data_IF_530197781510
#
_entry.id   IF_530197781510
#
_cell.length_a   1.000
_cell.length_b   1.000
_cell.length_c   1.000
_cell.angle_alpha   90.00
_cell.angle_beta   90.00
_cell.angle_gamma   90.00
#
_symmetry.space_group_name_H-M   'P 1'
#
loop_
_entity.id
_entity.type
_entity.pdbx_description
1 polymer ?
#
# COMPACT_ATOMS: atom_id res chain seq x y z
N UNK A 1 2.10 20.04 21.07
CA UNK A 1 2.75 20.19 19.46
C UNK A 1 1.94 18.93 18.52
N UNK A 2 0.94 19.41 18.16
CA UNK A 2 -0.31 18.59 17.41
C UNK A 2 0.59 17.89 16.39
N UNK A 3 0.91 16.36 16.08
CA UNK A 3 1.03 16.03 14.84
C UNK A 3 0.45 16.31 13.56
N UNK A 4 0.71 16.83 12.71
CA UNK A 4 0.09 17.49 11.33
C UNK A 4 -0.79 15.90 10.83
N UNK A 5 -1.89 15.96 11.57
CA UNK A 5 -2.86 15.12 10.91
C UNK A 5 -3.43 15.67 9.63
N UNK A 6 -2.33 16.04 8.43
CA UNK A 6 -3.01 16.16 6.66
C UNK A 6 -2.71 14.99 6.15
N UNK A 7 -3.41 13.69 6.31
CA UNK A 7 -3.48 12.94 5.19
C UNK A 7 -3.74 13.66 3.67
N UNK A 8 -4.24 14.96 3.33
CA UNK A 8 -4.46 15.77 2.70
C UNK A 8 -3.31 15.78 1.34
N UNK A 9 -2.33 15.78 1.84
CA UNK A 9 -0.84 15.68 0.94
C UNK A 9 -0.69 14.57 0.48
N UNK A 10 -1.21 13.37 0.92
CA UNK A 10 -0.57 12.13 0.41
C UNK A 10 -1.45 12.27 -1.08
N UNK A 11 -0.85 11.75 -2.13
CA UNK A 11 -1.26 12.12 -2.92
C UNK A 11 -2.30 10.57 -3.23
N UNK A 12 -3.89 10.69 -3.92
CA UNK A 12 -4.30 9.16 -3.88
C UNK A 12 -4.29 8.41 -4.61
N UNK A 13 -3.83 9.19 -5.74
CA UNK A 13 -3.13 8.34 -6.82
C UNK A 13 -2.24 7.72 -7.08
N UNK A 14 -1.01 8.09 -5.98
CA UNK A 14 0.07 7.84 -6.09
C UNK A 14 -0.07 6.49 -5.11
N UNK A 15 -0.96 6.54 -4.32
CA UNK A 15 -1.46 4.91 -3.38
C UNK A 15 -1.85 4.24 -3.93
N UNK A 16 -2.81 4.50 -5.12
CA UNK A 16 -3.37 3.48 -5.84
C UNK A 16 -2.36 2.78 -6.66
N UNK A 17 -1.49 3.53 -7.26
CA UNK A 17 -0.08 3.23 -8.27
C UNK A 17 0.45 2.16 -7.53
N UNK A 18 0.77 2.68 -6.03
CA UNK A 18 1.75 1.88 -5.23
C UNK A 18 1.22 0.52 -4.86
N UNK A 19 -0.38 0.38 -4.66
CA UNK A 19 -1.06 -0.74 -4.19
C UNK A 19 -1.05 -1.90 -5.47
N UNK A 20 -1.20 -1.23 -6.48
CA UNK A 20 -0.73 -1.90 -7.43
C UNK A 20 0.16 -2.36 -7.86
N UNK A 21 1.17 -1.82 -7.73
CA UNK A 21 2.60 -2.29 -7.82
C UNK A 21 3.39 -3.39 -7.17
N UNK A 22 2.61 -3.32 -5.81
CA UNK A 22 2.67 -4.48 -4.42
C UNK A 22 2.05 -5.83 -5.23
N UNK A 23 0.72 -5.53 -5.50
CA UNK A 23 -0.23 -6.57 -6.28
C UNK A 23 1.16 -7.22 -7.28
N UNK A 24 1.25 -6.54 -7.96
CA UNK A 24 1.79 -7.01 -9.42
C UNK A 24 3.05 -7.72 -8.92
N UNK A 25 4.04 -7.21 -7.98
CA UNK A 25 5.06 -7.67 -7.04
C UNK A 25 4.65 -9.34 -5.86
N UNK A 26 3.62 -9.17 -5.78
CA UNK A 26 2.74 -10.05 -5.19
C UNK A 26 2.77 -11.40 -5.80
N UNK A 27 2.08 -11.04 -7.04
CA UNK A 27 1.67 -12.08 -7.85
C UNK A 27 3.20 -12.91 -8.62
N UNK A 28 3.88 -11.87 -8.89
CA UNK A 28 5.34 -12.03 -9.79
C UNK A 28 6.00 -12.87 -8.67
N UNK A 29 6.11 -12.74 -7.30
CA UNK A 29 6.77 -13.59 -6.02
C UNK A 29 5.74 -14.92 -5.58
N UNK A 30 4.64 -15.02 -5.88
CA UNK A 30 3.71 -16.42 -6.05
C UNK A 30 4.38 -16.94 -7.41
N UNK A 31 4.38 -16.68 -8.55
CA UNK A 31 5.13 -17.21 -10.12
C UNK A 31 6.52 -17.74 -9.57
N UNK A 32 7.38 -16.89 -8.93
CA UNK A 32 8.51 -16.90 -8.85
C UNK A 32 8.87 -18.60 -7.54
N UNK A 33 7.63 -18.51 -6.87
CA UNK A 33 7.80 -19.54 -5.59
C UNK A 33 8.93 -18.41 -4.53
N UNK A 34 8.81 -17.24 -4.59
CA UNK A 34 9.68 -16.86 -3.59
C UNK A 34 8.96 -16.18 -2.45
N UNK A 35 9.23 -16.84 -1.31
CA UNK A 35 8.24 -16.64 -0.03
C UNK A 35 8.44 -15.02 0.52
N UNK A 36 9.95 -14.75 0.30
CA UNK A 36 10.68 -13.45 0.95
C UNK A 36 9.71 -12.22 -0.17
N UNK A 37 9.27 -12.07 -1.57
CA UNK A 37 9.00 -11.01 -1.95
C UNK A 37 7.11 -11.86 -1.98
N UNK A 38 6.53 -12.63 -1.46
CA UNK A 38 5.52 -12.84 -1.11
C UNK A 38 5.40 -12.70 0.38
N UNK A 39 5.78 -12.26 1.26
CA UNK A 39 5.50 -11.55 2.36
C UNK A 39 5.98 -10.63 2.47
N UNK A 40 6.87 -9.77 2.14
CA UNK A 40 7.15 -8.57 2.14
C UNK A 40 6.10 -7.60 1.56
N UNK A 41 5.91 -8.08 -0.17
CA UNK A 41 4.67 -7.37 -0.84
C UNK A 41 2.70 -7.77 0.04
N UNK A 42 2.87 -8.90 0.79
CA UNK A 42 1.87 -8.97 1.21
C UNK A 42 1.34 -8.16 2.39
N UNK A 43 2.48 -7.75 3.31
CA UNK A 43 2.21 -6.76 3.97
C UNK A 43 2.16 -5.51 4.24
N UNK A 44 3.03 -5.42 3.19
CA UNK A 44 3.07 -4.07 2.42
C UNK A 44 1.74 -3.21 1.80
N UNK A 45 0.76 -4.64 1.05
CA UNK A 45 -0.35 -4.37 0.66
C UNK A 45 -1.21 -4.29 1.29
N UNK A 46 -1.43 -4.53 2.70
CA UNK A 46 -2.39 -4.73 3.48
C UNK A 46 -1.74 -2.93 4.23
N UNK A 47 -0.69 -2.83 4.60
CA UNK A 47 -0.25 -1.99 5.15
C UNK A 47 -0.63 -0.35 3.71
N UNK A 48 -0.84 -0.11 2.99
CA UNK A 48 -1.20 0.53 1.43
C UNK A 48 -2.30 0.40 1.83
N UNK A 49 -3.55 -0.48 1.49
CA UNK A 49 -4.73 -0.87 1.41
C UNK A 49 -5.47 0.13 2.77
N UNK A 50 -4.96 -0.26 4.04
CA UNK A 50 -5.38 0.20 5.53
C UNK A 50 -4.92 2.17 5.27
N UNK A 51 -4.08 2.56 4.55
CA UNK A 51 -3.76 4.49 4.49
C UNK A 51 -4.70 4.43 3.59
N UNK A 52 -5.08 3.53 2.33
CA UNK A 52 -5.95 4.32 1.01
C UNK A 52 -7.60 4.21 1.82
N UNK A 53 -8.04 3.20 2.71
CA UNK A 53 -9.15 3.36 3.54
C UNK A 53 -9.24 4.45 4.55
N UNK A 54 -8.57 4.43 5.27
CA UNK A 54 -8.40 5.97 6.15
C UNK A 54 -8.53 7.21 5.53
N UNK A 55 -7.55 7.25 4.39
CA UNK A 55 -7.49 8.87 3.52
C UNK A 55 -9.14 8.83 2.87
N UNK A 56 -10.00 7.85 2.43
CA UNK A 56 -10.99 7.55 2.16
C UNK A 56 -12.28 8.46 2.78
N UNK A 57 -11.76 7.62 4.60
CA UNK A 57 -12.91 7.94 5.40
C UNK A 57 -12.76 9.30 5.77
N UNK A 58 -11.48 9.90 5.64
CA UNK A 58 -10.71 11.34 5.94
C UNK A 58 -10.97 12.42 5.04
N UNK A 59 -11.31 12.23 3.71
CA UNK A 59 -11.42 12.95 2.65
C UNK A 59 -12.94 13.42 1.78
#
# INVERSE_FOLDING_TARGET
MAATRSTTDLSLSMLIVLLAGVLLWLAYGVVRGDVAIVAANAATAGLVGLTLSLKKKNG
#
